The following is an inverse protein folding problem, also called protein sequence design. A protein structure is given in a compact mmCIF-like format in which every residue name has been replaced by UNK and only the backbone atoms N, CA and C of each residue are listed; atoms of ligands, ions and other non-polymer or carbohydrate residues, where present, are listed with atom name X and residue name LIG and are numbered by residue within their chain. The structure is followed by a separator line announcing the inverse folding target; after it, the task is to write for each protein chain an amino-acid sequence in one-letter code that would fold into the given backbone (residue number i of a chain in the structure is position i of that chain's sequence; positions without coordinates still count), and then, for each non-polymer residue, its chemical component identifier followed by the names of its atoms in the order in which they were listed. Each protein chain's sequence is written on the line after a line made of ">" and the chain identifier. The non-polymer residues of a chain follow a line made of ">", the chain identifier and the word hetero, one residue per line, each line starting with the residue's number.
data_IF_260736495609
#
_entry.id   IF_260736495609
#
_cell.length_a   1.000
_cell.length_b   1.000
_cell.length_c   1.000
_cell.angle_alpha   90.00
_cell.angle_beta   90.00
_cell.angle_gamma   90.00
#
_symmetry.space_group_name_H-M   'P 1'
#
loop_
_entity.id
_entity.type
_entity.pdbx_description
1 polymer ?
#
# COMPACT_ATOMS: atom_id res chain seq x y z
N UNK A 1 -34.24 42.50 8.66
CA UNK A 1 -35.24 41.26 8.83
C UNK A 1 -34.20 39.82 8.77
N UNK A 2 -34.86 39.65 9.90
CA UNK A 2 -34.32 38.18 10.38
C UNK A 2 -34.91 36.86 9.83
N UNK A 3 -33.97 36.19 9.95
CA UNK A 3 -34.49 34.54 9.43
C UNK A 3 -33.23 33.69 10.20
N UNK A 4 -33.71 33.01 11.61
CA UNK A 4 -33.42 31.94 12.03
C UNK A 4 -33.79 30.69 11.39
N UNK A 5 -33.26 29.66 11.35
CA UNK A 5 -33.23 28.47 11.46
C UNK A 5 -32.02 27.42 11.89
N UNK A 6 -32.12 27.19 13.27
CA UNK A 6 -30.87 26.39 13.94
C UNK A 6 -31.73 24.87 13.20
N UNK A 7 -30.98 24.09 12.99
CA UNK A 7 -31.32 22.59 13.07
C UNK A 7 -30.14 22.09 13.97
N UNK A 8 -30.27 21.75 14.81
CA UNK A 8 -29.50 21.10 16.10
C UNK A 8 -29.97 19.51 15.77
N UNK A 9 -29.21 18.51 15.11
CA UNK A 9 -29.37 16.91 15.30
C UNK A 9 -28.57 16.82 16.73
N UNK A 10 -29.39 15.97 17.72
CA UNK A 10 -29.38 15.30 18.30
C UNK A 10 -28.94 14.01 18.60
N UNK A 11 -28.00 13.64 18.40
CA UNK A 11 -27.51 12.24 19.06
C UNK A 11 -27.43 11.84 20.20
N UNK A 12 -28.54 10.51 20.75
CA UNK A 12 -28.84 10.20 22.04
C UNK A 12 -28.31 8.82 21.59
N UNK A 13 -27.16 8.76 22.96
CA UNK A 13 -26.56 7.55 23.30
C UNK A 13 -27.56 6.59 23.35
N UNK A 14 -27.82 5.57 22.38
CA UNK A 14 -28.68 4.03 23.08
C UNK A 14 -27.45 3.38 23.15
N UNK A 15 -27.45 2.82 24.44
CA UNK A 15 -26.37 1.77 25.04
C UNK A 15 -27.08 0.57 24.34
N UNK A 16 -26.47 -0.30 23.45
CA UNK A 16 -26.76 -1.89 23.24
C UNK A 16 -25.84 -2.45 24.04
N UNK A 17 -26.86 -2.98 24.74
CA UNK A 17 -26.48 -4.36 26.07
C UNK A 17 -27.46 -5.64 25.50
N UNK A 18 -26.55 -6.51 25.12
CA UNK A 18 -27.12 -7.85 24.93
C UNK A 18 -28.26 -8.18 23.38
N UNK A 19 -27.47 -8.58 22.46
CA UNK A 19 -28.04 -9.79 21.45
C UNK A 19 -26.51 -10.84 21.51
N UNK A 20 -27.06 -12.52 21.30
CA UNK A 20 -26.66 -13.42 21.21
C UNK A 20 -26.08 -13.64 19.85
N UNK A 21 -24.77 -14.18 19.62
CA UNK A 21 -24.67 -15.11 18.68
C UNK A 21 -25.11 -15.60 17.68
N UNK A 22 -26.26 -16.20 17.83
CA UNK A 22 -27.39 -16.90 16.82
C UNK A 22 -28.11 -16.34 15.47
N UNK A 23 -28.35 -14.92 15.43
CA UNK A 23 -28.94 -14.28 14.73
C UNK A 23 -28.48 -13.77 13.35
N UNK A 24 -26.91 -13.81 13.31
CA UNK A 24 -26.20 -13.69 12.23
C UNK A 24 -26.57 -14.52 10.84
N UNK A 25 -26.31 -15.56 11.61
CA UNK A 25 -26.35 -17.10 10.16
C UNK A 25 -27.60 -17.48 9.62
N UNK A 26 -28.82 -16.59 10.63
CA UNK A 26 -29.70 -16.60 9.68
C UNK A 26 -30.44 -16.23 8.36
N UNK A 27 -29.63 -14.51 8.48
CA UNK A 27 -29.69 -13.60 7.63
C UNK A 27 -29.24 -13.56 6.22
N UNK A 28 -27.77 -14.52 6.38
CA UNK A 28 -27.21 -14.73 5.38
C UNK A 28 -27.36 -15.78 4.30
N UNK A 29 -28.41 -16.85 4.93
CA UNK A 29 -29.10 -17.89 4.44
C UNK A 29 -30.16 -17.45 3.66
N UNK A 30 -31.12 -16.51 3.94
CA UNK A 30 -32.15 -15.86 3.30
C UNK A 30 -31.32 -14.82 1.45
N UNK A 31 -30.47 -14.30 1.77
CA UNK A 31 -29.58 -13.86 0.38
C UNK A 31 -29.38 -14.44 -0.54
N UNK A 32 -28.68 -15.76 0.04
CA UNK A 32 -28.20 -16.79 -0.83
C UNK A 32 -29.92 -17.58 -1.94
N UNK A 33 -30.60 -17.80 -0.74
CA UNK A 33 -31.56 -18.17 -1.57
C UNK A 33 -32.49 -17.47 -2.64
N UNK A 34 -32.31 -15.95 -2.18
CA UNK A 34 -32.78 -15.36 -3.51
C UNK A 34 -32.00 -14.87 -4.33
N UNK A 35 -30.87 -14.92 -4.40
CA UNK A 35 -30.30 -14.92 -5.77
C UNK A 35 -29.91 -16.22 -6.54
N UNK A 36 -30.52 -17.18 -5.81
CA UNK A 36 -30.44 -18.64 -6.78
C UNK A 36 -32.07 -18.49 -7.96
N UNK A 37 -33.14 -18.13 -6.74
CA UNK A 37 -34.39 -17.83 -7.59
C UNK A 37 -34.49 -16.73 -8.65
N UNK A 38 -33.46 -15.84 -8.52
CA UNK A 38 -33.38 -14.61 -9.98
C UNK A 38 -32.79 -15.27 -11.03
N UNK A 39 -31.77 -16.12 -10.87
CA UNK A 39 -31.25 -16.69 -11.66
C UNK A 39 -32.10 -17.84 -12.79
N UNK A 40 -33.05 -18.53 -12.12
CA UNK A 40 -33.88 -19.48 -12.64
C UNK A 40 -35.04 -18.81 -13.28
N UNK A 41 -35.72 -17.54 -12.92
CA UNK A 41 -36.47 -16.79 -13.86
C UNK A 41 -35.86 -16.25 -15.12
N UNK A 42 -34.42 -16.16 -15.24
CA UNK A 42 -34.17 -15.56 -16.61
C UNK A 42 -33.41 -16.38 -17.27
N UNK A 43 -33.94 -17.67 -17.70
CA UNK A 43 -33.41 -18.61 -18.79
C UNK A 43 -34.85 -19.16 -19.61
N UNK A 44 -35.78 -18.12 -19.88
CA UNK A 44 -36.74 -18.19 -20.44
C UNK A 44 -37.68 -16.95 -21.02
N UNK A 45 -36.72 -16.19 -21.58
CA UNK A 45 -37.09 -14.77 -22.28
C UNK A 45 -36.61 -15.51 -24.12
N UNK A 46 -37.36 -15.85 -25.13
CA UNK A 46 -36.59 -15.78 -26.40
C UNK A 46 -35.93 -14.38 -26.83
N UNK A 47 -34.75 -14.69 -27.84
CA UNK A 47 -34.29 -13.97 -28.13
C UNK A 47 -34.35 -13.13 -29.46
N UNK A 48 -34.80 -11.94 -29.35
CA UNK A 48 -34.85 -11.22 -30.65
C UNK A 48 -34.73 -9.48 -29.90
N UNK A 49 -33.64 -9.10 -30.71
CA UNK A 49 -33.13 -7.45 -30.43
C UNK A 49 -31.62 -7.38 -29.61
N UNK A 50 -30.57 -7.67 -30.58
CA UNK A 50 -29.50 -6.56 -29.40
C UNK A 50 -29.76 -5.55 -29.38
N UNK A 51 -29.89 -4.75 -27.90
CA UNK A 51 -29.77 -3.57 -27.72
C UNK A 51 -28.84 -2.67 -27.88
N UNK A 52 -28.88 -1.91 -28.34
CA UNK A 52 -27.91 -1.01 -29.09
C UNK A 52 -27.16 -0.38 -27.28
N UNK A 53 -26.03 -0.55 -27.52
CA UNK A 53 -25.15 -0.36 -26.46
C UNK A 53 -25.43 0.94 -26.13
N UNK A 54 -26.56 0.70 -24.42
CA UNK A 54 -26.08 2.19 -23.86
C UNK A 54 -25.00 3.26 -23.38
N UNK A 55 -24.52 4.10 -24.13
CA UNK A 55 -23.58 5.01 -23.91
C UNK A 55 -23.61 5.87 -22.39
N UNK A 56 -22.67 4.89 -21.69
CA UNK A 56 -22.76 5.24 -20.43
C UNK A 56 -22.75 6.94 -20.33
N UNK A 57 -23.24 7.92 -19.74
CA UNK A 57 -23.36 8.95 -19.40
C UNK A 57 -21.71 9.18 -19.45
N UNK A 58 -21.47 10.72 -19.88
CA UNK A 58 -20.07 11.37 -20.35
C UNK A 58 -19.87 11.10 -18.79
N UNK A 59 -18.36 10.93 -17.81
CA UNK A 59 -18.26 11.25 -17.32
C UNK A 59 -17.66 12.59 -17.06
N UNK A 60 -17.97 13.08 -15.46
CA UNK A 60 -17.51 14.35 -15.33
C UNK A 60 -15.90 14.38 -15.68
N UNK A 61 -15.81 15.64 -16.26
CA UNK A 61 -14.31 15.92 -16.41
C UNK A 61 -14.02 17.46 -15.40
N UNK A 62 -12.83 17.19 -14.46
CA UNK A 62 -12.50 18.04 -13.77
C UNK A 62 -10.96 18.26 -14.16
N UNK A 63 -10.50 19.74 -13.64
CA UNK A 63 -9.48 20.49 -14.44
C UNK A 63 -8.70 21.21 -12.78
N UNK A 64 -7.46 20.77 -12.89
CA UNK A 64 -6.37 21.16 -12.25
C UNK A 64 -5.52 21.61 -12.55
N UNK A 65 -4.03 22.14 -11.62
CA UNK A 65 -2.96 22.82 -11.96
C UNK A 65 -1.72 21.14 -11.76
N UNK A 66 -2.50 20.69 -11.18
CA UNK A 66 -1.53 19.42 -10.42
C UNK A 66 -2.65 18.21 -9.81
N UNK A 67 -2.11 17.22 -10.32
CA UNK A 67 -3.08 15.70 -10.49
C UNK A 67 -2.11 14.62 -9.43
N UNK A 68 -2.42 14.49 -8.29
CA UNK A 68 -1.91 13.94 -7.20
C UNK A 68 -2.62 12.31 -7.22
N UNK A 69 -1.46 11.12 -7.61
CA UNK A 69 -2.35 9.55 -7.77
C UNK A 69 -1.57 8.89 -6.71
N UNK A 70 -2.31 8.38 -5.35
CA UNK A 70 -2.13 7.83 -4.10
C UNK A 70 -2.77 8.34 -3.27
N UNK A 71 -2.71 8.18 -2.13
CA UNK A 71 -2.49 8.32 -0.93
C UNK A 71 -2.00 8.24 0.45
N UNK A 72 -0.47 7.60 0.16
CA UNK A 72 0.34 7.46 1.38
C UNK A 72 1.14 8.64 1.72
N UNK A 73 1.72 8.33 2.22
CA UNK A 73 2.74 9.74 3.22
C UNK A 73 3.29 10.92 2.08
N UNK A 74 3.94 9.74 0.65
CA UNK A 74 4.34 10.67 -0.28
C UNK A 74 3.23 11.37 -0.79
N UNK A 75 1.96 10.71 -1.13
CA UNK A 75 0.50 11.91 -2.24
C UNK A 75 0.09 12.50 -0.68
N UNK A 76 -0.10 12.47 0.26
CA UNK A 76 -0.59 13.67 1.51
C UNK A 76 0.59 14.99 1.42
N UNK A 77 1.93 14.17 1.35
CA UNK A 77 3.25 15.53 1.33
C UNK A 77 3.31 16.34 0.34
N UNK A 78 2.89 15.56 -0.75
CA UNK A 78 2.87 16.18 -2.14
C UNK A 78 1.56 17.31 -2.25
N UNK A 79 0.36 16.92 -1.84
CA UNK A 79 -0.73 17.79 -1.78
C UNK A 79 -0.80 18.69 -0.24
N UNK A 80 0.00 18.54 0.54
CA UNK A 80 0.18 20.16 1.63
C UNK A 80 1.19 20.89 0.80
N UNK A 81 1.89 20.37 0.28
CA UNK A 81 3.30 21.26 -0.30
C UNK A 81 2.55 22.02 -1.79
N UNK A 82 1.88 21.17 -2.66
CA UNK A 82 0.91 21.74 -3.73
C UNK A 82 0.09 22.85 -3.32
N UNK A 83 -1.05 22.51 -2.30
CA UNK A 83 -1.82 22.84 -1.54
C UNK A 83 -1.40 24.17 -1.03
N UNK A 84 -0.20 24.51 -0.51
CA UNK A 84 0.30 25.88 0.22
C UNK A 84 0.50 26.57 -0.76
N UNK A 85 1.32 25.93 -2.20
CA UNK A 85 1.51 26.29 -3.03
C UNK A 85 0.72 27.60 -3.92
N UNK A 86 -1.00 26.73 -3.50
CA UNK A 86 -2.38 27.61 -4.11
C UNK A 86 -2.16 27.13 -5.47
N UNK A 87 -1.58 25.98 -5.43
CA UNK A 87 -1.96 25.00 -6.88
C UNK A 87 -3.42 24.00 -7.14
N UNK A 88 -4.39 24.41 -5.82
CA UNK A 88 -5.74 23.53 -5.72
C UNK A 88 -5.54 22.19 -6.40
N UNK A 89 -4.50 21.44 -5.89
CA UNK A 89 -4.30 19.61 -6.01
C UNK A 89 -5.67 18.98 -5.90
N UNK A 90 -5.66 17.86 -7.27
CA UNK A 90 -6.70 16.99 -7.12
C UNK A 90 -6.11 15.34 -6.60
N UNK A 91 -6.60 15.03 -5.96
CA UNK A 91 -5.72 13.72 -5.19
C UNK A 91 -6.59 12.68 -5.51
N UNK A 92 -6.19 11.71 -6.44
CA UNK A 92 -7.11 10.35 -6.24
C UNK A 92 -6.14 9.58 -4.91
N UNK A 93 -6.95 9.11 -3.89
CA UNK A 93 -6.92 8.50 -2.50
C UNK A 93 -7.03 6.98 -3.30
N UNK A 94 -7.31 6.07 -4.15
CA UNK A 94 -7.70 5.09 -4.43
C UNK A 94 -9.17 4.60 -3.10
N UNK A 95 -9.25 3.17 -4.01
CA UNK A 95 -10.51 2.59 -3.07
C UNK A 95 -10.04 1.33 -3.21
N UNK A 96 -9.33 0.59 -1.89
CA UNK A 96 -9.05 -0.31 -1.70
C UNK A 96 -8.33 -1.36 -3.45
N UNK A 97 -7.05 -0.17 -3.31
CA UNK A 97 -5.98 -0.38 -4.13
C UNK A 97 -5.13 -1.38 -4.07
N UNK A 98 -5.26 -2.75 -4.82
CA UNK A 98 -3.91 -3.73 -5.10
C UNK A 98 -4.34 -4.51 -3.24
N UNK A 99 -5.63 -4.14 -2.86
CA UNK A 99 -6.08 -5.12 -1.35
C UNK A 99 -5.66 -4.33 -0.09
N UNK A 100 -5.25 -2.82 -0.77
CA UNK A 100 -4.88 -2.56 0.50
C UNK A 100 -6.13 -0.68 0.52
N UNK A 101 -6.03 -0.52 1.64
CA UNK A 101 -7.45 0.85 2.01
C UNK A 101 -5.99 1.61 1.44
N UNK A 102 -7.11 3.21 0.99
CA UNK A 102 -6.85 4.60 1.26
C UNK A 102 -5.43 4.89 2.44
N UNK A 103 -4.39 4.95 2.13
CA UNK A 103 -3.28 5.39 3.26
C UNK A 103 -2.06 4.16 2.78
N UNK A 104 -2.32 3.36 2.00
CA UNK A 104 -1.11 2.72 1.11
C UNK A 104 -0.98 1.85 2.56
N UNK A 105 0.75 1.28 2.76
CA UNK A 105 1.13 0.15 3.12
C UNK A 105 1.16 0.55 4.92
N UNK A 106 1.03 1.64 5.70
CA UNK A 106 0.83 1.75 6.59
C UNK A 106 -0.57 1.90 7.16
N UNK A 107 -1.68 1.71 6.39
CA UNK A 107 -2.78 1.23 6.85
C UNK A 107 -3.24 -0.02 7.14
N UNK A 108 -1.54 -0.90 7.45
CA UNK A 108 -1.25 -2.31 7.16
C UNK A 108 -0.40 -2.48 8.16
N UNK A 109 0.30 -1.57 8.99
CA UNK A 109 0.76 -1.44 10.58
C UNK A 109 -0.24 -1.14 11.61
N UNK A 110 0.41 -1.96 12.57
CA UNK A 110 -0.27 -1.54 14.07
C UNK A 110 0.39 -0.25 14.73
N UNK A 111 1.51 0.13 14.77
CA UNK A 111 2.34 0.77 15.43
C UNK A 111 3.32 1.46 14.41
N UNK A 112 3.49 2.59 14.68
CA UNK A 112 4.61 3.63 13.82
C UNK A 112 5.37 4.04 15.03
N UNK A 113 6.29 4.23 15.30
CA UNK A 113 7.25 4.57 16.11
C UNK A 113 8.63 5.33 15.41
N UNK A 114 8.48 5.42 14.50
CA UNK A 114 9.95 5.95 13.55
C UNK A 114 9.25 7.13 12.23
N UNK A 115 8.26 7.56 12.75
CA UNK A 115 7.88 8.70 12.30
C UNK A 115 8.06 10.01 12.74
N UNK A 116 8.70 10.95 13.18
CA UNK A 116 9.89 11.98 14.00
C UNK A 116 7.95 12.90 13.84
N UNK A 117 7.58 13.24 15.40
CA UNK A 117 6.43 14.05 15.70
C UNK A 117 5.37 13.69 16.61
N UNK A 118 5.51 12.30 16.46
CA UNK A 118 5.04 11.17 17.27
C UNK A 118 5.84 10.26 18.35
N UNK A 119 6.02 11.27 19.59
CA UNK A 119 6.64 10.55 20.40
C UNK A 119 6.30 9.36 21.77
N UNK A 120 4.89 9.46 21.23
CA UNK A 120 4.48 8.03 22.37
C UNK A 120 4.10 7.05 20.86
N UNK A 121 4.55 7.25 19.94
CA UNK A 121 4.28 6.35 18.44
C UNK A 121 2.75 6.63 18.21
N UNK A 122 2.49 6.02 17.03
CA UNK A 122 0.97 6.11 16.77
C UNK A 122 0.73 5.12 15.91
N UNK A 123 -0.52 5.11 15.64
CA UNK A 123 -1.21 3.58 14.99
C UNK A 123 -1.36 4.24 13.43
N UNK A 124 -1.06 3.20 12.35
CA UNK A 124 -0.81 3.06 11.13
C UNK A 124 -1.95 3.93 10.38
N UNK A 125 -3.10 3.72 11.14
CA UNK A 125 -4.47 4.27 10.66
C UNK A 125 -4.38 5.81 11.16
N UNK A 126 -4.54 5.88 12.16
CA UNK A 126 -4.51 7.50 12.88
C UNK A 126 -3.30 8.23 11.91
N UNK A 127 -2.14 7.98 11.85
CA UNK A 127 -1.32 8.79 11.36
C UNK A 127 -2.00 8.68 9.46
N UNK A 128 -2.38 8.01 9.42
CA UNK A 128 -2.72 8.07 7.47
C UNK A 128 -3.99 9.26 7.40
N UNK A 129 -5.06 9.20 8.66
CA UNK A 129 -5.79 9.78 8.46
C UNK A 129 -5.60 11.41 9.46
N UNK A 130 -4.32 11.52 10.11
CA UNK A 130 -4.02 13.06 10.01
C UNK A 130 -3.71 13.22 9.52
N UNK A 131 -2.33 12.88 8.01
CA UNK A 131 -1.79 13.14 6.93
C UNK A 131 -3.12 13.44 5.59
N UNK A 132 -4.44 12.66 5.69
CA UNK A 132 -5.13 13.09 4.75
C UNK A 132 -6.38 14.42 5.07
N UNK A 133 -6.13 14.66 6.58
CA UNK A 133 -7.00 15.70 7.27
C UNK A 133 -5.93 17.15 7.02
N UNK A 134 -4.66 17.05 6.94
CA UNK A 134 -3.70 17.98 7.03
C UNK A 134 -3.89 18.55 5.39
N UNK A 135 -3.61 17.47 4.34
CA UNK A 135 -3.92 17.71 2.76
C UNK A 135 -5.13 18.41 2.77
N UNK A 136 -6.68 17.74 3.16
CA UNK A 136 -7.36 18.48 3.09
C UNK A 136 -7.89 20.11 3.42
N UNK A 137 -7.51 20.45 5.32
CA UNK A 137 -7.06 21.41 5.22
C UNK A 137 -6.41 22.17 4.32
N UNK A 138 -5.21 22.36 3.44
CA UNK A 138 -4.62 23.14 2.68
C UNK A 138 -5.40 22.75 1.41
N UNK A 139 -6.73 22.86 1.11
CA UNK A 139 -7.62 23.16 0.04
C UNK A 139 -7.38 21.74 -0.93
N UNK A 140 -6.84 20.96 -1.05
CA UNK A 140 -6.76 19.28 -1.67
C UNK A 140 -8.15 19.19 -1.57
N UNK A 141 -8.34 18.70 -2.91
CA UNK A 141 -10.08 18.14 -3.41
C UNK A 141 -9.18 16.45 -3.39
N UNK A 142 -9.88 15.63 -2.41
CA UNK A 142 -9.58 14.20 -2.78
C UNK A 142 -11.00 13.85 -2.91
N UNK A 143 -10.34 12.71 -4.16
CA UNK A 143 -11.31 11.89 -4.64
C UNK A 143 -11.01 9.78 -4.19
N UNK A 144 -12.31 9.70 -3.77
CA UNK A 144 -11.96 8.55 -3.04
C UNK A 144 -12.25 7.09 -3.86
N UNK A 145 -11.29 7.82 -5.21
CA UNK A 145 -11.51 6.52 -6.23
C UNK A 145 -9.90 6.02 -7.23
N UNK A 146 -10.18 4.92 -7.83
CA UNK A 146 -8.92 4.08 -8.28
C UNK A 146 -8.52 4.90 -9.40
N UNK A 147 -7.51 5.29 -9.61
CA UNK A 147 -6.75 5.75 -10.79
C UNK A 147 -6.70 4.12 -11.54
N UNK A 148 -7.36 4.30 -12.93
CA UNK A 148 -7.41 2.76 -13.66
C UNK A 148 -6.26 3.21 -15.01
N UNK A 149 -6.26 4.31 -15.56
CA UNK A 149 -5.57 4.50 -16.96
C UNK A 149 -4.99 6.21 -16.87
N UNK A 150 -3.86 6.46 -17.45
CA UNK A 150 -3.43 7.62 -17.89
C UNK A 150 -3.39 7.95 -19.01
N UNK A 151 -3.16 8.95 -19.06
CA UNK A 151 -2.75 9.27 -21.04
C UNK A 151 -1.58 10.70 -20.84
N UNK A 152 -0.21 10.19 -20.86
CA UNK A 152 0.70 11.18 -20.73
C UNK A 152 1.10 11.68 -21.94
N UNK A 153 0.50 11.07 -23.40
CA UNK A 153 0.99 11.28 -25.05
C UNK A 153 0.76 13.28 -25.21
N UNK A 154 -0.17 13.50 -24.29
CA UNK A 154 -0.51 14.90 -24.84
C UNK A 154 -0.07 15.97 -23.76
N UNK A 155 -0.33 17.16 -23.61
CA UNK A 155 -0.63 17.91 -22.70
C UNK A 155 -1.46 18.81 -23.01
N UNK A 156 -2.66 18.99 -22.55
CA UNK A 156 -2.98 18.91 -20.83
C UNK A 156 -2.83 16.82 -20.18
N UNK A 157 -2.25 16.36 -19.47
CA UNK A 157 -2.41 15.53 -19.00
C UNK A 157 -3.67 14.83 -18.93
N UNK A 158 -3.84 13.52 -19.14
CA UNK A 158 -5.47 13.08 -18.85
C UNK A 158 -4.75 11.72 -17.42
N UNK A 159 -5.74 11.75 -16.30
CA UNK A 159 -6.01 10.77 -15.76
C UNK A 159 -7.84 10.11 -15.39
N UNK A 160 -7.70 8.47 -15.75
CA UNK A 160 -9.04 8.80 -15.52
C UNK A 160 -9.26 7.29 -14.04
N UNK A 161 -9.99 7.52 -13.51
CA UNK A 161 -10.73 6.48 -12.44
C UNK A 161 -12.21 5.77 -13.23
N UNK A 162 -12.95 5.12 -12.70
CA UNK A 162 -14.27 4.36 -13.24
C UNK A 162 -15.10 5.70 -13.31
N UNK A 163 -14.94 6.67 -12.55
CA UNK A 163 -16.10 7.94 -12.06
C UNK A 163 -15.60 9.29 -13.12
N UNK A 164 -14.33 9.34 -12.80
CA UNK A 164 -14.26 10.75 -13.03
C UNK A 164 -12.67 10.78 -14.00
N UNK A 165 -12.44 11.72 -14.99
CA UNK A 165 -11.96 12.17 -15.77
C UNK A 165 -11.24 13.34 -15.02
N UNK A 166 -9.50 13.32 -15.38
CA UNK A 166 -9.06 14.65 -14.91
C UNK A 166 -8.18 14.89 -15.48
N UNK A 167 -8.64 16.41 -15.57
CA UNK A 167 -7.47 17.20 -17.01
C UNK A 167 -6.02 17.89 -15.89
N UNK A 168 -4.88 17.61 -15.74
CA UNK A 168 -4.08 18.44 -15.40
C UNK A 168 -2.46 18.90 -15.98
N UNK A 169 -2.38 19.87 -16.14
CA UNK A 169 -1.04 20.55 -16.36
C UNK A 169 0.27 20.18 -15.94
N UNK A 170 0.47 18.96 -14.22
CA UNK A 170 1.36 18.44 -13.71
C UNK A 170 0.91 17.36 -13.21
N UNK A 171 1.48 15.85 -13.10
CA UNK A 171 1.28 15.18 -12.47
C UNK A 171 2.37 14.39 -11.54
N UNK A 172 1.48 13.99 -10.24
CA UNK A 172 2.44 13.35 -9.45
C UNK A 172 2.03 11.79 -9.13
N UNK A 173 3.11 10.69 -9.23
CA UNK A 173 3.17 9.50 -9.24
C UNK A 173 2.95 8.79 -8.15
N UNK A 174 2.52 8.74 -6.59
CA UNK A 174 2.76 7.90 -5.72
C UNK A 174 1.79 6.90 -5.19
N UNK A 175 1.73 6.20 -5.77
CA UNK A 175 1.14 4.90 -5.54
C UNK A 175 1.48 3.43 -5.29
N UNK A 176 2.77 4.31 -4.59
CA UNK A 176 3.80 2.95 -3.83
C UNK A 176 4.02 1.71 -4.07
N UNK A 177 4.05 1.08 -3.41
CA UNK A 177 4.02 -0.70 -3.68
C UNK A 177 4.17 -1.25 -2.45
N UNK A 178 3.33 -2.30 -3.03
CA UNK A 178 2.78 -3.51 -1.81
C UNK A 178 3.90 -4.91 -1.72
N UNK A 179 3.72 -4.97 -0.17
CA UNK A 179 5.15 -5.98 0.30
C UNK A 179 4.16 -7.11 -0.66
N UNK A 180 4.74 -8.73 -1.34
CA UNK A 180 4.72 -9.69 -1.53
C UNK A 180 4.81 -10.62 -0.54
N UNK A 181 3.33 -11.34 -0.45
CA UNK A 181 3.23 -12.11 1.10
C UNK A 181 2.82 -13.17 0.01
N UNK A 182 3.09 -15.11 0.92
CA UNK A 182 3.16 -15.77 0.18
C UNK A 182 1.53 -16.62 1.08
N UNK A 183 0.73 -16.95 0.17
CA UNK A 183 -0.46 -17.76 0.85
C UNK A 183 -0.18 -18.62 1.38
N UNK A 184 -0.23 -19.08 2.52
CA UNK A 184 -0.50 -20.64 3.20
C UNK A 184 -1.44 -20.59 4.52
N UNK A 185 -1.82 -21.98 4.49
CA UNK A 185 -2.85 -22.01 5.96
C UNK A 185 -2.40 -21.14 7.08
N UNK A 186 -3.04 -20.32 7.95
CA UNK A 186 -2.63 -19.72 8.86
C UNK A 186 -1.69 -18.69 8.51
N UNK A 187 -1.50 -17.98 7.35
CA UNK A 187 -0.74 -16.64 6.91
C UNK A 187 -1.44 -15.14 6.97
N UNK A 188 -2.69 -15.39 6.55
CA UNK A 188 -3.89 -14.22 6.73
C UNK A 188 -4.56 -14.24 8.09
N UNK A 189 -4.46 -15.23 9.17
CA UNK A 189 -4.59 -15.01 10.32
C UNK A 189 -3.83 -14.57 11.29
N UNK A 190 -2.34 -14.89 11.21
CA UNK A 190 -1.28 -14.30 12.15
C UNK A 190 -0.66 -13.43 11.75
N UNK A 191 -1.18 -12.42 10.11
CA UNK A 191 -0.84 -11.11 9.43
C UNK A 191 -1.10 -10.35 10.91
N UNK A 192 0.23 -9.70 11.14
CA UNK A 192 0.30 -8.49 12.41
C UNK A 192 -0.14 -9.34 13.72
N UNK A 193 -0.19 -10.48 14.17
CA UNK A 193 -0.22 -11.41 15.24
C UNK A 193 1.26 -11.91 15.36
N UNK A 194 2.35 -11.92 14.45
CA UNK A 194 3.48 -12.22 14.91
C UNK A 194 4.19 -12.50 12.71
N UNK A 195 3.22 -12.03 12.16
CA UNK A 195 3.33 -12.34 10.41
C UNK A 195 3.75 -10.86 10.20
N UNK A 196 4.59 -10.49 9.51
CA UNK A 196 5.06 -9.24 9.26
C UNK A 196 5.85 -8.98 7.33
N UNK A 197 6.28 -8.00 7.12
CA UNK A 197 6.65 -8.08 5.85
C UNK A 197 7.81 -6.68 6.39
N UNK A 198 7.98 -6.22 7.00
CA UNK A 198 8.87 -4.94 7.23
C UNK A 198 9.19 -5.21 8.79
N UNK A 199 10.85 -6.14 8.59
CA UNK A 199 11.64 -5.59 10.01
C UNK A 199 11.58 -4.76 10.51
N UNK A 200 12.19 -3.61 10.24
CA UNK A 200 12.42 -1.96 11.13
C UNK A 200 11.13 -1.61 11.15
N UNK A 201 10.08 -1.76 10.85
CA UNK A 201 8.96 -1.62 11.18
C UNK A 201 8.68 -2.14 12.79
N UNK A 202 8.22 -3.24 12.78
CA UNK A 202 7.91 -3.81 13.36
C UNK A 202 9.19 -4.79 14.12
N UNK A 203 10.12 -4.77 14.10
CA UNK A 203 11.12 -6.08 14.70
C UNK A 203 11.23 -5.49 16.39
N UNK A 204 11.40 -4.46 16.34
CA UNK A 204 11.34 -3.86 17.70
C UNK A 204 10.07 -4.37 18.86
N UNK A 205 9.08 -4.84 17.92
CA UNK A 205 7.93 -5.22 18.95
C UNK A 205 8.13 -5.79 20.17
N UNK A 206 7.83 -5.72 20.98
CA UNK A 206 7.23 -6.31 22.53
C UNK A 206 7.08 -8.36 22.14
N UNK A 207 6.26 -8.49 21.05
CA UNK A 207 5.95 -9.90 21.09
C UNK A 207 7.23 -10.87 20.42
N UNK A 208 8.09 -9.91 19.72
CA UNK A 208 9.47 -10.40 19.01
C UNK A 208 10.62 -10.87 19.84
N UNK A 209 10.49 -9.49 20.87
CA UNK A 209 11.89 -9.20 21.80
C UNK A 209 12.21 -10.72 22.53
N UNK A 210 13.66 -10.98 22.66
CA UNK A 210 13.97 -12.41 23.08
C UNK A 210 13.22 -13.69 22.45
N UNK A 211 12.51 -13.70 21.36
CA UNK A 211 12.14 -14.42 20.74
C UNK A 211 12.33 -15.66 19.20
N UNK A 212 13.27 -16.69 18.92
CA UNK A 212 13.44 -17.24 18.27
C UNK A 212 12.20 -16.31 16.79
N UNK A 213 12.73 -15.97 15.79
CA UNK A 213 11.70 -15.42 14.74
C UNK A 213 12.61 -16.10 13.01
N UNK A 214 11.60 -16.12 12.29
CA UNK A 214 12.00 -15.97 10.93
C UNK A 214 11.94 -15.49 9.84
N UNK A 215 12.86 -15.45 9.02
CA UNK A 215 12.79 -14.93 7.02
C UNK A 215 12.27 -15.22 6.05
N UNK A 216 12.01 -15.16 5.60
CA UNK A 216 11.43 -15.98 4.25
C UNK A 216 11.96 -15.10 2.88
N UNK A 217 13.21 -16.08 2.43
CA UNK A 217 13.67 -14.73 1.48
C UNK A 217 15.51 -15.34 0.93
N UNK A 218 16.13 -14.73 -0.36
CA UNK A 218 17.38 -15.16 -0.37
C UNK A 218 17.95 -13.94 -0.94
N UNK A 219 17.29 -12.80 -1.41
CA UNK A 219 17.80 -11.45 -1.70
C UNK A 219 18.78 -10.89 -0.37
N UNK A 220 19.59 -9.77 -0.93
CA UNK A 220 19.78 -8.55 0.03
C UNK A 220 18.86 -8.09 1.20
N UNK A 221 17.60 -7.95 0.81
CA UNK A 221 16.19 -7.63 1.78
C UNK A 221 16.50 -8.56 2.80
N UNK A 222 16.18 -9.99 2.46
CA UNK A 222 16.34 -10.62 3.69
C UNK A 222 17.17 -11.37 4.19
N UNK A 223 18.58 -10.42 3.59
CA UNK A 223 20.00 -10.92 4.60
C UNK A 223 20.25 -9.73 5.70
N UNK A 224 19.56 -8.10 5.02
CA UNK A 224 19.35 -7.06 5.95
C UNK A 224 18.21 -7.16 7.09
N UNK A 225 17.31 -7.76 6.77
CA UNK A 225 15.94 -8.10 8.08
C UNK A 225 16.15 -8.65 8.84
N UNK A 226 16.83 -10.04 8.17
CA UNK A 226 17.76 -10.92 9.40
C UNK A 226 19.14 -10.45 10.58
N UNK A 227 19.10 -9.92 9.70
CA UNK A 227 20.53 -8.93 10.40
C UNK A 227 20.23 -8.32 11.52
N UNK A 228 19.13 -7.15 11.11
CA UNK A 228 18.67 -6.17 12.05
C UNK A 228 17.29 -6.87 12.44
N UNK A 229 16.78 -8.19 12.61
CA UNK A 229 15.82 -8.49 13.80
C UNK A 229 16.95 -9.16 14.56
N UNK A 230 18.09 -9.52 14.55
CA UNK A 230 18.87 -10.28 15.47
C UNK A 230 19.65 -9.62 16.75
N UNK A 231 18.91 -7.78 16.67
CA UNK A 231 18.80 -7.02 17.48
C UNK A 231 18.49 -7.22 18.43
N UNK A 232 17.29 -8.00 18.66
CA UNK A 232 15.79 -7.95 19.52
C UNK A 232 15.52 -9.55 19.38
N UNK A 233 15.88 -10.33 18.54
CA UNK A 233 15.64 -11.64 18.35
C UNK A 233 16.46 -12.65 19.39
N UNK A 234 15.96 -13.42 19.64
CA UNK A 234 16.91 -14.63 20.70
C UNK A 234 17.82 -15.98 19.40
N UNK A 235 16.94 -15.90 18.28
CA UNK A 235 17.51 -16.79 17.06
C UNK A 235 16.81 -16.45 16.15
N UNK A 236 17.45 -16.25 14.91
CA UNK A 236 16.81 -15.91 13.55
C UNK A 236 17.19 -17.20 12.43
N UNK A 237 15.79 -17.39 11.85
CA UNK A 237 16.21 -18.56 10.77
C UNK A 237 15.82 -17.85 9.40
N UNK A 238 16.96 -18.00 8.57
CA UNK A 238 16.33 -17.58 7.14
C UNK A 238 16.12 -18.99 6.28
N UNK A 239 14.81 -19.56 6.00
CA UNK A 239 14.03 -20.15 5.02
C UNK A 239 14.32 -19.77 3.45
N UNK A 240 14.96 -20.60 3.18
CA UNK A 240 15.15 -20.33 1.36
C UNK A 240 14.57 -21.26 0.67
N UNK A 241 13.99 -21.80 0.02
CA UNK A 241 13.24 -22.33 -0.97
C UNK A 241 14.83 -22.90 -1.95
N UNK A 242 16.19 -22.61 -1.94
CA UNK A 242 16.93 -23.31 -2.58
C UNK A 242 18.12 -23.73 -1.31
N UNK A 243 19.02 -23.70 -2.39
CA UNK A 243 20.65 -24.09 -1.78
C UNK A 243 21.72 -23.23 -1.61
N UNK A 244 21.32 -21.69 -2.04
CA UNK A 244 21.85 -20.59 -2.37
C UNK A 244 21.38 -19.75 -2.85
N UNK A 245 21.96 -18.74 -1.85
CA UNK A 245 20.86 -17.14 -2.13
C UNK A 245 21.68 -16.37 -3.25
N UNK A 246 20.73 -15.58 -3.34
CA UNK A 246 20.87 -14.75 -4.67
C UNK A 246 21.53 -13.41 -4.00
N UNK A 247 21.96 -12.94 -2.94
CA UNK A 247 22.10 -11.78 -2.32
C UNK A 247 23.46 -11.83 -2.29
N UNK A 248 23.94 -10.69 -2.54
CA UNK A 248 25.40 -10.20 -2.34
C UNK A 248 26.24 -10.71 -1.40
N UNK A 249 27.53 -11.24 -2.21
CA UNK A 249 28.77 -11.92 -1.21
C UNK A 249 28.76 -11.40 -0.18
N UNK A 250 28.61 -10.09 0.56
CA UNK A 250 29.20 -9.19 1.33
C UNK A 250 27.81 -9.35 2.19
N UNK A 251 26.37 -9.51 2.23
CA UNK A 251 25.38 -9.82 2.91
C UNK A 251 25.46 -11.42 2.87
N UNK A 252 25.49 -11.74 2.52
CA UNK A 252 25.84 -13.54 2.25
C UNK A 252 26.68 -13.62 3.50
N UNK A 253 28.27 -12.94 3.42
CA UNK A 253 28.97 -13.62 4.68
C UNK A 253 28.73 -12.85 5.76
N UNK A 254 27.76 -11.94 6.06
CA UNK A 254 27.34 -11.10 6.91
C UNK A 254 26.15 -11.99 7.59
N UNK A 255 25.77 -12.74 7.39
CA UNK A 255 24.39 -13.05 7.87
C UNK A 255 25.04 -14.84 8.14
N UNK A 256 26.20 -15.49 7.50
CA UNK A 256 26.35 -16.73 7.99
C UNK A 256 27.84 -16.42 8.74
N UNK A 257 28.57 -15.58 9.29
CA UNK A 257 28.78 -14.87 10.44
C UNK A 257 28.27 -14.41 11.56
N UNK A 258 26.69 -14.47 11.36
CA UNK A 258 26.26 -14.11 12.71
C UNK A 258 25.79 -15.22 12.94
N UNK A 259 26.04 -15.45 14.96
CA UNK A 259 25.80 -16.58 15.62
C UNK A 259 24.45 -16.73 15.65
N UNK A 260 23.55 -15.80 15.66
CA UNK A 260 22.15 -15.63 15.90
C UNK A 260 21.08 -16.27 14.98
N UNK A 261 22.19 -16.11 13.86
CA UNK A 261 21.21 -16.14 12.49
C UNK A 261 21.51 -18.22 11.89
N UNK A 262 20.38 -18.88 11.61
CA UNK A 262 20.77 -20.17 11.19
C UNK A 262 19.52 -20.40 9.53
N UNK A 263 20.84 -20.72 9.10
CA UNK A 263 19.73 -20.78 7.60
C UNK A 263 19.17 -22.44 7.24
N UNK A 264 17.74 -22.46 6.74
CA UNK A 264 16.88 -23.37 6.65
C UNK A 264 16.81 -23.57 5.19
N UNK A 265 17.39 -24.42 4.65
CA UNK A 265 17.97 -24.35 2.58
C UNK A 265 17.16 -25.17 2.63
N UNK A 266 16.74 -24.90 0.74
CA UNK A 266 15.53 -25.96 0.31
C UNK A 266 14.53 -26.18 1.12
N UNK A 267 13.96 -25.17 1.59
CA UNK A 267 12.39 -25.23 2.39
C UNK A 267 11.77 -23.78 2.37
N UNK A 268 10.33 -24.88 2.33
CA UNK A 268 9.13 -23.31 2.52
C UNK A 268 8.38 -23.72 3.21
N UNK A 269 7.36 -22.99 3.70
CA UNK A 269 6.76 -22.57 4.64
C UNK A 269 5.26 -23.43 3.99
N UNK A 270 4.76 -24.31 4.90
CA UNK A 270 3.30 -25.36 4.68
C UNK A 270 2.30 -24.76 5.12
N UNK A 271 2.16 -23.69 6.39
CA UNK A 271 1.58 -23.61 7.41
C UNK A 271 1.85 -23.24 8.67
N UNK A 272 1.09 -21.89 9.32
CA UNK A 272 1.49 -21.22 10.19
C UNK A 272 0.30 -21.62 11.06
N UNK A 273 1.41 -21.78 12.63
CA UNK A 273 0.31 -22.30 13.66
C UNK A 273 0.17 -21.30 15.06
N UNK A 274 -0.65 -20.70 15.44
CA UNK A 274 -0.63 -20.20 16.72
C UNK A 274 0.23 -21.06 17.85
N UNK A 275 0.45 -20.04 18.96
CA UNK A 275 1.53 -20.27 20.22
C UNK A 275 0.02 -21.13 21.12
N UNK A 276 0.60 -20.82 22.24
CA UNK A 276 -0.61 -22.31 23.55
C UNK A 276 -1.31 -21.51 23.35
N UNK A 277 -1.81 -19.87 23.53
CA UNK A 277 -3.20 -19.58 23.80
C UNK A 277 -4.28 -19.13 22.03
N UNK A 278 -3.83 -19.81 20.88
CA UNK A 278 -3.74 -19.86 19.18
C UNK A 278 -3.53 -18.25 18.90
N UNK A 279 -3.64 -16.95 19.87
CA UNK A 279 -3.86 -15.75 19.08
C UNK A 279 -2.93 -15.16 18.55
N UNK A 280 -1.47 -15.85 18.32
CA UNK A 280 0.17 -15.50 18.33
C UNK A 280 0.03 -15.98 17.68
N UNK A 281 1.54 -16.16 16.28
CA UNK A 281 2.27 -17.38 15.81
C UNK A 281 2.70 -17.73 16.77
N UNK A 282 2.99 -18.90 16.95
CA UNK A 282 3.62 -19.68 17.63
C UNK A 282 4.95 -20.82 17.11
N UNK A 283 4.43 -21.45 15.71
CA UNK A 283 5.30 -21.95 15.09
C UNK A 283 5.22 -22.63 13.80
N UNK A 284 5.59 -22.62 12.86
CA UNK A 284 5.54 -22.88 11.06
C UNK A 284 6.13 -24.41 11.00
N UNK A 285 4.92 -24.98 9.85
CA UNK A 285 5.01 -26.69 9.56
C UNK A 285 6.49 -25.98 8.37
N UNK A 286 7.57 -26.34 8.15
CA UNK A 286 8.61 -26.38 7.02
C UNK A 286 8.65 -27.51 6.52
N UNK A 287 8.59 -27.67 5.01
CA UNK A 287 8.75 -28.50 4.07
C UNK A 287 10.22 -28.37 3.67
N UNK A 288 10.92 -29.72 3.36
CA UNK A 288 12.16 -29.50 2.98
C UNK A 288 11.47 -29.68 1.08
N UNK A 289 11.97 -28.99 0.24
CA UNK A 289 11.55 -29.43 -0.91
C UNK A 289 12.37 -30.67 -1.22
N UNK A 290 13.37 -30.93 -1.09
CA UNK A 290 14.13 -32.42 -1.70
C UNK A 290 13.31 -33.32 -1.04
N UNK A 291 13.32 -33.25 -0.21
CA UNK A 291 12.69 -34.92 0.91
C UNK A 291 11.64 -35.02 0.61
N UNK A 292 10.55 -33.69 0.89
CA UNK A 292 9.33 -33.68 1.03
C UNK A 292 8.50 -33.88 2.65
N UNK A 293 10.01 -33.87 3.40
CA UNK A 293 9.36 -34.17 5.21
C UNK A 293 9.44 -32.66 5.36
N UNK A 294 8.08 -32.39 6.20
CA UNK A 294 7.82 -31.50 6.79
C UNK A 294 8.10 -31.71 8.42
N UNK A 295 8.64 -30.66 9.08
CA UNK A 295 8.96 -30.67 10.33
C UNK A 295 8.84 -28.83 11.00
N UNK A 296 7.37 -29.26 12.28
CA UNK A 296 7.57 -28.36 12.58
C UNK A 296 9.01 -26.81 13.02
N UNK A 297 8.84 -25.57 13.17
CA UNK A 297 9.55 -24.93 13.61
C UNK A 297 9.19 -23.70 14.60
N UNK A 298 9.86 -23.90 15.91
CA UNK A 298 9.10 -23.63 16.62
C UNK A 298 9.74 -21.89 16.25
N UNK A 299 9.24 -20.49 16.24
CA UNK A 299 8.86 -19.52 16.29
C UNK A 299 8.06 -18.54 16.58
N UNK A 300 8.34 -16.98 17.04
CA UNK A 300 7.48 -16.75 17.50
C UNK A 300 6.94 -15.30 16.55
N UNK A 301 7.42 -15.43 15.30
CA UNK A 301 7.56 -14.15 14.34
C UNK A 301 8.23 -14.98 12.85
N UNK A 302 7.73 -14.18 11.98
CA UNK A 302 7.85 -14.46 10.30
C UNK A 302 7.73 -13.58 10.12
N UNK A 303 8.58 -12.81 8.82
CA UNK A 303 9.17 -11.86 8.15
C UNK A 303 9.08 -12.43 6.68
N UNK A 304 8.29 -11.50 5.89
CA UNK A 304 8.34 -12.15 4.35
C UNK A 304 9.23 -10.99 4.15
N UNK A 305 10.34 -11.38 3.35
CA UNK A 305 11.72 -10.11 3.00
C UNK A 305 12.23 -11.23 1.54
N UNK A 306 10.60 -11.32 0.22
CA UNK A 306 10.85 -11.65 -1.04
C UNK A 306 10.06 -10.33 -1.94
N UNK A 307 10.75 -9.48 -1.72
CA UNK A 307 10.43 -8.39 -2.52
C UNK A 307 9.04 -7.61 -2.53
N UNK A 308 8.62 -6.46 -3.34
CA UNK A 308 7.79 -5.45 -3.26
C UNK A 308 7.19 -5.81 -4.63
N UNK A 309 5.96 -5.42 -4.55
CA UNK A 309 5.28 -5.01 -6.35
C UNK A 309 4.96 -3.84 -6.15
N UNK A 310 5.81 -2.84 -7.30
CA UNK A 310 5.10 -1.27 -7.30
C UNK A 310 4.26 -0.92 -8.29
N UNK A 311 3.51 -0.30 -7.57
CA UNK A 311 1.93 -0.03 -8.30
C UNK A 311 1.99 0.73 -9.48
N UNK A 312 2.21 0.26 -10.59
CA UNK A 312 2.72 1.01 -12.38
C UNK A 312 1.75 -0.01 -13.42
N UNK A 313 1.12 -0.49 -13.12
CA UNK A 313 0.14 -1.56 -13.89
C UNK A 313 -0.34 -0.30 -14.93
N UNK A 314 -1.44 0.84 -14.50
CA UNK A 314 -2.08 1.74 -14.87
C UNK A 314 -1.30 2.52 -15.64
N UNK A 315 -0.15 2.72 -15.28
CA UNK A 315 0.74 3.14 -16.33
C UNK A 315 1.07 2.99 -18.46
N UNK A 316 0.72 1.58 -18.28
CA UNK A 316 0.94 1.03 -19.48
C UNK A 316 2.12 1.21 -20.84
N UNK A 317 3.40 1.42 -19.51
CA UNK A 317 4.69 1.63 -20.12
C UNK A 317 4.45 3.10 -20.38
N UNK A 318 3.87 3.89 -20.25
CA UNK A 318 4.00 5.64 -20.46
C UNK A 318 4.88 6.55 -20.01
N UNK A 319 5.76 5.89 -18.40
CA UNK A 319 6.73 5.72 -18.39
C UNK A 319 7.62 4.79 -18.40
N UNK A 320 9.55 5.30 -17.93
CA UNK A 320 10.02 4.15 -17.67
C UNK A 320 9.64 3.91 -16.63
N UNK A 321 10.04 2.58 -16.71
CA UNK A 321 10.30 1.39 -15.67
C UNK A 321 11.54 0.87 -15.52
N UNK A 322 12.30 0.30 -14.19
CA UNK A 322 13.59 -0.87 -13.97
C UNK A 322 12.28 -2.03 -14.27
N UNK A 323 13.97 -2.85 -14.43
CA UNK A 323 13.61 -4.59 -14.80
C UNK A 323 12.94 -4.88 -13.34
N UNK A 324 12.34 -4.38 -12.38
CA UNK A 324 11.68 -4.85 -10.91
C UNK A 324 10.25 -3.92 -11.07
N UNK A 325 9.87 -3.43 -12.44
CA UNK A 325 8.74 -2.42 -12.36
C UNK A 325 8.86 -1.15 -11.67
N UNK A 326 9.79 -0.69 -11.04
CA UNK A 326 9.94 0.83 -10.65
C UNK A 326 10.04 1.96 -11.01
N UNK A 327 9.52 2.67 -11.18
CA UNK A 327 9.39 4.49 -12.13
C UNK A 327 10.81 4.76 -11.93
N UNK A 328 11.66 4.85 -12.82
CA UNK A 328 12.73 5.51 -13.31
C UNK A 328 12.81 7.31 -12.64
N UNK A 329 13.36 7.47 -12.13
CA UNK A 329 13.62 9.11 -11.99
C UNK A 329 15.22 9.26 -12.06
N UNK A 330 15.34 10.61 -12.48
CA UNK A 330 16.57 11.14 -12.60
C UNK A 330 17.38 11.30 -11.40
N UNK A 331 18.26 10.71 -10.92
CA UNK A 331 19.31 10.68 -9.86
C UNK A 331 18.87 11.97 -8.92
N UNK A 332 18.79 11.72 -7.47
CA UNK A 332 18.56 13.20 -6.54
C UNK A 332 17.31 13.71 -7.03
N UNK A 333 16.54 13.80 -7.93
CA UNK A 333 15.16 14.51 -8.54
C UNK A 333 14.20 13.35 -8.13
N UNK A 334 12.75 13.90 -8.55
CA UNK A 334 11.43 13.20 -8.96
C UNK A 334 10.94 12.93 -10.38
N UNK A 335 11.93 14.03 -11.16
CA UNK A 335 11.61 13.92 -12.27
C UNK A 335 11.89 12.07 -13.54
N UNK A 336 10.39 12.08 -13.78
CA UNK A 336 10.51 10.73 -14.78
C UNK A 336 11.16 11.11 -16.02
N UNK A 337 10.86 9.75 -17.30
CA UNK A 337 10.87 9.95 -18.44
C UNK A 337 9.49 10.90 -19.46
N UNK A 338 9.17 11.61 -18.67
CA UNK A 338 8.12 12.28 -19.29
C UNK A 338 7.75 13.62 -18.47
N UNK A 339 8.14 14.69 -19.06
CA UNK A 339 8.50 16.12 -18.39
C UNK A 339 7.12 16.67 -18.03
N UNK A 340 6.77 16.85 -16.83
CA UNK A 340 5.42 17.45 -15.84
C UNK A 340 4.41 16.56 -15.32
N UNK A 341 5.52 15.04 -15.15
CA UNK A 341 5.04 13.94 -14.66
C UNK A 341 6.44 13.32 -13.48
N UNK A 342 6.03 13.76 -12.67
CA UNK A 342 6.95 13.16 -11.53
C UNK A 342 6.49 12.09 -10.47
N UNK A 343 7.52 11.14 -9.85
CA UNK A 343 7.19 9.96 -8.92
C UNK A 343 7.88 10.20 -7.19
N UNK A 344 6.74 9.70 -6.63
CA UNK A 344 7.85 9.92 -5.02
C UNK A 344 7.00 8.70 -4.44
N UNK A 345 7.59 8.32 -3.40
CA UNK A 345 7.83 7.28 -2.33
C UNK A 345 7.91 5.71 -3.24
N UNK A 346 7.32 5.02 -2.53
CA UNK A 346 7.79 3.44 -2.71
C UNK A 346 7.82 3.25 -4.24
N UNK A 347 6.90 4.20 -5.04
CA UNK A 347 6.97 3.40 -6.54
C UNK A 347 7.84 3.78 -7.31
N UNK A 348 9.00 4.51 -6.89
CA UNK A 348 9.87 4.84 -7.37
C UNK A 348 11.65 4.26 -6.31
N UNK A 349 11.40 4.60 -4.86
CA UNK A 349 12.34 4.26 -4.09
C UNK A 349 11.99 2.51 -3.78
N UNK A 350 12.83 1.73 -4.16
CA UNK A 350 13.30 0.57 -4.06
C UNK A 350 14.09 -0.09 -2.93
N UNK A 351 14.60 1.50 -1.97
CA UNK A 351 15.75 0.83 -1.13
C UNK A 351 14.97 0.73 -0.18
N UNK A 352 14.67 2.21 0.69
CA UNK A 352 14.61 2.52 1.78
C UNK A 352 12.98 2.01 2.36
N UNK A 353 12.04 2.66 1.54
CA UNK A 353 10.62 1.78 1.65
C UNK A 353 10.64 2.29 3.02
N UNK A 354 10.28 3.97 3.45
CA UNK A 354 9.68 4.47 5.01
C UNK A 354 9.23 5.63 4.79
N UNK A 355 8.16 5.46 5.81
CA UNK A 355 7.01 6.69 5.47
C UNK A 355 8.00 7.92 5.33
N UNK A 356 8.54 7.83 6.19
CA UNK A 356 9.56 9.23 6.22
C UNK A 356 10.49 10.01 5.23
N UNK A 357 10.82 8.78 4.03
CA UNK A 357 11.40 9.25 3.19
C UNK A 357 10.48 9.54 1.52
N UNK A 358 9.12 8.38 2.06
CA UNK A 358 8.21 8.78 1.35
C UNK A 358 7.33 10.26 1.03
N UNK A 359 7.49 10.87 2.36
CA UNK A 359 6.70 11.93 2.51
C UNK A 359 8.30 13.23 2.37
N UNK A 360 9.20 12.50 2.31
CA UNK A 360 10.48 13.55 1.86
C UNK A 360 10.47 13.52 0.02
N UNK A 361 10.56 12.45 -0.33
CA UNK A 361 10.07 12.24 -1.52
C UNK A 361 9.11 13.18 -2.11
N UNK A 362 7.51 13.26 -1.51
CA UNK A 362 6.20 13.58 -1.94
C UNK A 362 6.47 15.16 -2.04
N UNK A 363 7.38 15.85 -0.92
CA UNK A 363 7.74 17.20 -0.82
C UNK A 363 8.45 17.55 -1.88
N UNK A 364 9.51 16.89 -2.39
CA UNK A 364 10.53 16.92 -3.48
C UNK A 364 9.77 17.23 -5.09
N UNK A 365 8.12 16.07 -5.23
CA UNK A 365 7.82 16.29 -6.18
C UNK A 365 7.06 17.42 -6.69
N UNK A 366 6.60 17.76 -5.31
CA UNK A 366 5.74 19.36 -5.25
C UNK A 366 6.30 19.92 -5.86
N UNK A 367 7.39 20.50 -5.33
CA UNK A 367 8.33 21.61 -5.75
C UNK A 367 9.27 21.52 -6.91
N UNK A 368 9.55 20.10 -7.70
CA UNK A 368 9.78 20.00 -8.61
C UNK A 368 8.68 20.15 -9.78
N UNK A 369 7.42 19.92 -9.20
CA UNK A 369 6.03 20.26 -10.17
C UNK A 369 5.75 21.60 -10.23
N UNK A 370 5.91 22.57 -9.01
CA UNK A 370 6.07 23.72 -8.83
C UNK A 370 6.94 24.60 -9.78
N UNK A 371 7.82 24.33 -9.66
CA UNK A 371 8.70 24.81 -10.59
C UNK A 371 8.15 24.71 -12.27
N UNK A 372 8.57 23.76 -12.76
CA UNK A 372 7.72 23.35 -13.77
C UNK A 372 6.33 23.81 -13.97
N UNK A 373 5.68 23.96 -13.34
CA UNK A 373 4.13 25.04 -13.54
C UNK A 373 4.65 26.37 -13.47
N UNK A 374 5.58 26.83 -12.87
CA UNK A 374 6.06 28.48 -13.32
C UNK A 374 6.79 28.87 -14.26
N UNK A 375 7.32 27.77 -15.13
CA UNK A 375 7.94 27.62 -16.19
C UNK A 375 6.99 27.71 -17.32
N UNK A 376 6.36 26.80 -17.20
CA UNK A 376 4.89 26.74 -18.53
C UNK A 376 4.57 27.99 -18.75
N UNK A 377 4.47 28.79 -16.77
CA UNK A 377 3.04 29.68 -17.30
C UNK A 377 4.37 31.13 -17.46
N UNK A 378 5.22 31.05 -17.13
CA UNK A 378 6.08 32.19 -17.92
C UNK A 378 6.92 32.26 -19.32
N UNK A 379 5.87 31.07 -19.94
CA UNK A 379 6.54 30.57 -21.70
C UNK A 379 5.07 30.93 -22.51
N UNK A 380 4.49 30.81 -22.01
CA UNK A 380 2.45 31.07 -22.38
C UNK A 380 2.42 32.74 -22.32
N UNK A 381 2.84 33.64 -21.05
CA UNK A 381 2.83 34.97 -20.74
C UNK A 381 3.90 35.70 -21.97
N UNK A 382 4.75 34.84 -22.80
CA UNK A 382 5.77 35.79 -23.88
C UNK A 382 5.21 35.97 -24.81
N UNK A 383 3.92 34.75 -25.21
CA UNK A 383 3.19 34.39 -26.57
C UNK A 383 2.43 35.44 -26.99
N UNK A 384 2.05 36.09 -25.98
CA UNK A 384 0.69 37.46 -25.90
C UNK A 384 1.37 38.56 -26.20
#
# INVERSE_FOLDING_TARGET
>A
MKWNSTFRVSWTKKTYKNASPNNITSQMSHCFKLRDLLKKSLSSIPNSQTPAAKMDPPKPTLRTRICIIGSGPAAHTAAIYAGRAELKPILFEGWMANDIAAGGQLTTTSDVENFPGFPEGITGLDITDKFRQQSARFGTRILSETVNRVDFGSKPFKVFSDETEVVADAVVVATGAVAKKLEFPGSKEYWQKGISACAVCDGAAPIFRNKPLAVIGGGDSAMEEANFLTKYASKVYIIHRRDSFRASKIMQKRVMENEKVEVVWNAVVEEARGGDDGRVLGGLMVKDVKSGVVKELKVNGLFFAIGHEPATRFLEGQLEVDGDGYVVTKPGTTLTSVEGVFAAGDVQDKKYRQAVTAAGSGCMAALDAEHYLQEIGAQEGKTD
#
